data_IF_369931580424
#
_entry.id   IF_369931580424
#
_cell.length_a   1.000
_cell.length_b   1.000
_cell.length_c   1.000
_cell.angle_alpha   90.00
_cell.angle_beta   90.00
_cell.angle_gamma   90.00
#
_symmetry.space_group_name_H-M   'P 1'
#
loop_
_entity.id
_entity.type
_entity.pdbx_description
1 polymer ?
#
# COMPACT_ATOMS: atom_id res chain seq x y z
N UNK A 1 -6.04 -12.35 8.95
CA UNK A 1 -6.59 -11.40 7.31
C UNK A 1 -7.48 -11.47 7.06
N UNK A 2 -8.43 -10.67 7.02
CA UNK A 2 -9.76 -10.81 6.39
C UNK A 2 -9.69 -9.39 4.71
N UNK A 3 -9.28 -9.58 4.02
CA UNK A 3 -9.84 -9.04 3.13
C UNK A 3 -11.39 -8.74 2.77
N UNK A 4 -11.59 -7.13 3.24
CA UNK A 4 -12.70 -6.69 3.54
C UNK A 4 -13.06 -5.93 1.96
N UNK A 5 -14.57 -6.46 1.89
CA UNK A 5 -14.49 -5.58 0.31
C UNK A 5 -14.13 -4.20 0.08
N UNK A 6 -13.86 -4.03 -1.13
CA UNK A 6 -13.60 -2.89 -1.82
C UNK A 6 -14.37 -1.65 -1.29
N UNK A 7 -13.75 -0.71 -0.40
CA UNK A 7 -14.69 0.29 -0.18
C UNK A 7 -13.54 1.36 -1.11
N UNK A 8 -14.76 2.18 -1.90
CA UNK A 8 -14.42 3.58 -2.42
C UNK A 8 -13.24 4.43 -1.62
N UNK A 9 -12.55 4.74 -1.78
CA UNK A 9 -11.59 5.88 -1.67
C UNK A 9 -11.52 6.94 -2.40
N UNK A 10 -11.64 7.92 -1.44
CA UNK A 10 -11.58 9.49 -2.27
C UNK A 10 -10.30 10.08 -1.72
N UNK A 11 -8.78 10.05 -3.26
CA UNK A 11 -7.82 10.49 -2.35
C UNK A 11 -7.19 11.60 -2.35
N UNK A 12 -6.45 12.09 -1.72
CA UNK A 12 -6.60 13.48 -1.11
C UNK A 12 -5.48 14.29 -2.20
N UNK A 13 -4.89 13.59 -2.30
CA UNK A 13 -3.77 13.99 -3.98
C UNK A 13 -3.81 13.38 -5.20
N UNK A 14 -3.75 13.81 -6.28
CA UNK A 14 -3.37 13.42 -7.28
C UNK A 14 -2.11 14.20 -8.33
N UNK A 15 -1.08 13.29 -9.37
CA UNK A 15 -1.16 12.50 -9.77
C UNK A 15 -0.79 11.45 -8.41
N UNK A 16 -1.22 10.01 -7.85
CA UNK A 16 -1.01 8.98 -7.19
C UNK A 16 0.46 8.76 -8.00
N UNK A 17 1.04 8.70 -6.49
CA UNK A 17 2.62 8.04 -7.16
C UNK A 17 2.56 6.79 -7.15
N UNK A 18 3.33 6.33 -8.41
CA UNK A 18 3.48 4.81 -9.13
C UNK A 18 4.58 4.88 -9.43
N UNK A 19 5.13 2.99 -9.54
CA UNK A 19 6.33 2.58 -9.87
C UNK A 19 5.63 1.46 -11.01
N UNK A 20 6.34 1.56 -12.15
CA UNK A 20 6.10 0.73 -12.92
C UNK A 20 7.17 -0.56 -13.22
N UNK A 21 7.03 -1.69 -12.91
CA UNK A 21 7.68 -2.61 -13.37
C UNK A 21 7.77 -3.74 -13.79
N UNK A 22 7.39 -3.85 -15.06
CA UNK A 22 7.35 -4.56 -15.99
C UNK A 22 6.18 -5.19 -16.64
N UNK A 23 5.35 -4.10 -16.52
CA UNK A 23 3.64 -3.64 -16.45
C UNK A 23 2.76 -3.67 -15.04
N UNK A 24 3.83 -4.62 -14.00
CA UNK A 24 3.27 -4.36 -12.87
C UNK A 24 2.90 -3.01 -12.25
N UNK A 25 2.28 -2.67 -11.77
CA UNK A 25 1.98 -0.97 -11.67
C UNK A 25 1.57 -1.12 -10.17
N UNK A 26 2.52 -0.63 -9.14
CA UNK A 26 2.46 -0.51 -7.08
C UNK A 26 2.19 0.89 -7.78
N UNK A 27 1.06 1.33 -6.80
CA UNK A 27 0.82 2.55 -6.45
C UNK A 27 0.13 2.91 -5.00
N UNK A 28 0.72 4.21 -4.10
CA UNK A 28 -0.08 4.22 -3.07
C UNK A 28 -0.58 5.57 -2.99
N UNK A 29 -1.05 5.89 -1.95
CA UNK A 29 -2.12 7.06 -1.67
C UNK A 29 -2.64 7.15 -0.68
N UNK A 30 -3.16 8.65 -0.12
CA UNK A 30 -3.78 9.13 1.15
C UNK A 30 -4.92 9.37 0.86
N UNK A 31 -5.98 8.78 1.28
CA UNK A 31 -7.68 9.23 1.02
C UNK A 31 -8.43 8.75 2.40
N UNK A 32 -9.63 8.96 1.90
CA UNK A 32 -10.83 8.60 2.70
C UNK A 32 -11.66 7.75 2.61
N UNK A 33 -12.32 7.30 3.22
CA UNK A 33 -13.33 6.15 3.03
C UNK A 33 -14.78 6.95 2.99
N UNK A 34 -15.64 5.85 2.09
CA UNK A 34 -17.29 6.83 2.80
C UNK A 34 -17.58 7.12 3.63
N UNK A 35 -17.15 6.31 5.13
CA UNK A 35 -17.16 6.66 5.91
C UNK A 35 -16.98 7.66 7.13
N UNK A 36 -16.05 8.26 6.03
CA UNK A 36 -14.62 9.42 6.75
C UNK A 36 -13.52 8.82 7.56
N UNK A 37 -12.93 7.60 6.93
CA UNK A 37 -11.96 7.51 8.17
C UNK A 37 -10.30 7.63 6.59
N UNK A 38 -9.89 8.36 7.61
CA UNK A 38 -8.55 8.49 6.85
C UNK A 38 -7.82 7.07 6.45
N UNK A 39 -7.25 6.72 5.48
CA UNK A 39 -6.67 5.76 4.68
C UNK A 39 -5.68 6.12 4.32
N UNK A 40 -4.20 4.49 3.93
CA UNK A 40 -2.84 4.50 3.02
C UNK A 40 -3.48 3.71 2.13
N UNK A 41 -4.33 3.89 0.72
CA UNK A 41 -4.50 2.93 -0.11
C UNK A 41 -2.80 2.49 -0.57
N UNK A 42 -2.55 0.68 -0.45
CA UNK A 42 -1.83 0.40 -1.46
C UNK A 42 -2.12 -0.32 -2.32
N UNK A 43 -2.29 -0.27 -3.49
CA UNK A 43 -2.71 -0.71 -4.79
C UNK A 43 -1.40 -2.05 -6.10
N UNK A 44 -1.80 -2.73 -6.42
CA UNK A 44 -0.93 -3.31 -7.47
C UNK A 44 -1.60 -3.82 -8.10
N UNK A 45 -1.48 -3.54 -9.97
CA UNK A 45 -2.02 -3.98 -10.46
C UNK A 45 -1.12 -4.32 -12.02
N UNK A 46 -1.62 -5.39 -12.60
CA UNK A 46 -1.20 -6.55 -14.15
C UNK A 46 -2.06 -6.24 -14.77
N UNK A 47 -2.03 -5.52 -15.45
CA UNK A 47 -2.93 -5.80 -16.53
C UNK A 47 -4.57 -5.10 -16.08
N UNK A 48 -5.63 -6.48 -16.52
CA UNK A 48 -7.11 -6.35 -15.78
C UNK A 48 -7.13 -6.67 -14.54
N UNK A 49 -6.20 -6.88 -13.75
CA UNK A 49 -5.99 -7.86 -12.65
C UNK A 49 -5.50 -6.79 -12.05
N UNK A 50 -6.32 -6.67 -10.74
CA UNK A 50 -5.82 -5.57 -9.00
C UNK A 50 -5.98 -6.09 -7.97
N UNK A 51 -5.16 -5.81 -7.01
CA UNK A 51 -5.18 -5.99 -6.24
C UNK A 51 -5.11 -4.83 -5.32
N UNK A 52 -6.28 -4.04 -4.39
CA UNK A 52 -5.97 -3.40 -3.67
C UNK A 52 -6.31 -3.50 -1.95
N UNK A 53 -5.39 -2.38 -1.22
CA UNK A 53 -5.60 -2.40 0.60
C UNK A 53 -5.54 -1.44 0.93
N UNK A 54 -6.54 -1.26 1.94
CA UNK A 54 -6.81 0.61 2.57
C UNK A 54 -6.39 -0.12 4.13
N UNK A 55 -5.30 0.32 4.52
CA UNK A 55 -4.83 0.53 5.39
C UNK A 55 -4.77 1.79 6.56
N UNK A 56 -5.55 1.39 7.46
CA UNK A 56 -4.86 3.00 8.86
C UNK A 56 -4.27 3.21 9.02
N UNK A 57 -3.89 4.26 9.40
CA UNK A 57 -2.82 5.30 9.14
C UNK A 57 -1.75 4.39 10.05
N UNK A 58 -1.90 3.50 11.69
CA UNK A 58 -1.49 3.20 11.89
C UNK A 58 -0.85 1.43 11.41
N UNK A 59 -1.73 0.94 11.12
CA UNK A 59 -1.23 -0.09 10.15
C UNK A 59 -0.50 0.61 8.97
N UNK A 60 -0.52 1.12 8.37
CA UNK A 60 0.16 1.20 7.20
C UNK A 60 1.72 1.52 7.84
N UNK A 61 1.97 2.15 8.82
CA UNK A 61 3.14 2.44 9.85
C UNK A 61 3.73 1.63 10.31
N UNK A 62 2.89 0.79 11.17
CA UNK A 62 3.35 -0.74 11.27
C UNK A 62 4.24 -1.81 10.31
N UNK A 63 3.31 -1.27 9.16
CA UNK A 63 3.73 -2.62 7.97
C UNK A 63 5.23 -1.79 7.60
N UNK A 64 5.24 -0.20 7.23
CA UNK A 64 6.74 -0.01 6.79
C UNK A 64 7.63 -0.44 7.90
N UNK A 65 7.59 -0.23 9.31
CA UNK A 65 8.15 -0.52 10.51
C UNK A 65 8.84 -1.83 10.01
N UNK A 66 8.15 -2.83 10.20
CA UNK A 66 8.28 -4.25 10.09
C UNK A 66 8.80 -4.71 8.34
N UNK A 67 8.49 -3.94 7.48
CA UNK A 67 9.21 -4.09 6.35
C UNK A 67 10.92 -3.66 6.83
N UNK A 68 10.99 -2.37 6.59
CA UNK A 68 12.27 -2.05 7.16
C UNK A 68 12.96 -2.92 8.04
N UNK A 69 12.60 -3.29 9.68
CA UNK A 69 12.85 -4.22 10.32
C UNK A 69 13.57 -5.39 9.55
N UNK A 70 12.76 -6.05 8.96
CA UNK A 70 13.17 -7.26 7.93
C UNK A 70 14.47 -6.88 6.48
N UNK A 71 14.22 -5.55 6.28
CA UNK A 71 15.30 -5.10 4.96
C UNK A 71 16.60 -4.95 6.30
N UNK A 72 16.73 -4.75 6.87
CA UNK A 72 17.58 -4.68 7.87
C UNK A 72 18.46 -5.78 8.44
N UNK A 73 18.09 -7.29 8.32
CA UNK A 73 18.19 -8.15 8.47
C UNK A 73 19.24 -9.15 7.50
N UNK A 74 19.28 -8.39 6.56
CA UNK A 74 20.54 -8.73 5.22
C UNK A 74 21.63 -8.42 5.39
N UNK A 75 22.14 -7.62 5.90
CA UNK A 75 23.62 -6.91 6.21
C UNK A 75 24.59 -8.17 7.03
N UNK A 76 24.09 -9.55 7.36
CA UNK A 76 24.87 -10.04 8.74
C UNK A 76 25.32 -11.76 7.96
N UNK A 77 25.17 -11.60 6.46
CA UNK A 77 25.53 -12.91 5.98
C UNK A 77 26.56 -12.90 4.72
N UNK A 78 28.08 -12.22 5.28
CA UNK A 78 28.95 -12.46 4.02
C UNK A 78 30.22 -11.76 5.05
N UNK A 79 30.44 -12.80 6.06
CA UNK A 79 32.16 -12.42 6.08
C UNK A 79 32.64 -14.23 6.67
#
# INVERSE_FOLDING_TARGET
>A
MTINQFEPVTYYALPIPSVDVDGLIIATGLGETEDGDDVVMLAIAAGPTNFEINLSPEDAKQLAEDLLANTAVDEGGAA
#
